data_IF_592901432188
#
_entry.id   IF_592901432188
#
_cell.length_a   1.000
_cell.length_b   1.000
_cell.length_c   1.000
_cell.angle_alpha   90.00
_cell.angle_beta   90.00
_cell.angle_gamma   90.00
#
_symmetry.space_group_name_H-M   'P 1'
#
loop_
_entity.id
_entity.type
_entity.pdbx_description
1 polymer ?
#
# COMPACT_ATOMS: atom_id res chain seq x y z
N UNK A 1 15.71 -13.20 -21.98
CA UNK A 1 14.92 -12.47 -20.55
C UNK A 1 13.13 -12.25 -20.92
N UNK A 2 13.06 -11.98 -22.22
CA UNK A 2 11.49 -11.90 -22.59
C UNK A 2 11.23 -12.53 -23.52
N UNK A 3 11.80 -14.20 -23.60
CA UNK A 3 11.84 -14.71 -24.53
C UNK A 3 10.27 -15.01 -25.86
N UNK A 4 9.37 -15.24 -24.03
CA UNK A 4 7.84 -16.23 -24.45
C UNK A 4 6.67 -14.47 -24.75
N UNK A 5 7.45 -13.40 -24.22
CA UNK A 5 6.47 -12.17 -24.20
C UNK A 5 6.16 -12.18 -25.85
N UNK A 6 4.62 -11.93 -26.23
CA UNK A 6 4.40 -11.93 -27.55
C UNK A 6 2.91 -10.61 -27.27
N UNK A 7 3.24 -9.69 -28.71
CA UNK A 7 2.65 -8.61 -28.72
C UNK A 7 1.33 -8.93 -29.91
N UNK A 8 0.39 -8.32 -29.87
CA UNK A 8 -0.69 -8.46 -30.61
C UNK A 8 -0.35 -7.19 -31.92
N UNK A 9 0.68 -6.64 -31.45
CA UNK A 9 0.67 -5.12 -32.40
C UNK A 9 2.17 -4.97 -32.44
N UNK A 10 2.82 -4.21 -33.01
CA UNK A 10 4.39 -3.28 -33.33
C UNK A 10 3.81 -2.06 -31.97
N UNK A 11 2.65 -1.58 -32.05
CA UNK A 11 2.42 -0.24 -30.77
C UNK A 11 2.56 -1.27 -29.95
N UNK A 12 2.15 -2.31 -28.87
CA UNK A 12 1.95 -2.78 -27.88
C UNK A 12 3.83 -3.20 -27.76
N UNK A 13 4.66 -3.54 -29.20
CA UNK A 13 6.46 -3.80 -28.35
C UNK A 13 7.05 -2.49 -28.23
N UNK A 14 6.49 -1.31 -28.81
CA UNK A 14 6.64 0.13 -28.57
C UNK A 14 6.73 0.70 -27.15
N UNK A 15 5.22 0.20 -26.73
CA UNK A 15 4.82 0.96 -25.57
C UNK A 15 5.45 0.12 -24.45
N UNK A 16 5.77 -1.62 -24.57
CA UNK A 16 6.85 -2.06 -23.78
C UNK A 16 8.55 -1.31 -23.50
N UNK A 17 8.76 -1.46 -24.75
CA UNK A 17 10.35 -0.85 -24.43
C UNK A 17 9.67 0.33 -23.74
N UNK A 18 9.20 0.88 -24.51
CA UNK A 18 8.80 2.96 -23.63
C UNK A 18 8.81 2.41 -21.71
N UNK A 19 7.80 1.32 -21.43
CA UNK A 19 7.57 1.38 -19.70
C UNK A 19 8.23 0.64 -19.43
N UNK A 20 8.83 0.03 -19.75
CA UNK A 20 9.91 -0.66 -19.01
C UNK A 20 11.43 -0.07 -19.02
N UNK A 21 11.28 1.07 -19.61
CA UNK A 21 12.55 2.13 -19.33
C UNK A 21 11.79 3.06 -18.35
N UNK A 22 10.65 3.50 -18.04
CA UNK A 22 10.40 4.61 -16.98
C UNK A 22 9.66 3.70 -16.23
N UNK A 23 9.21 2.27 -15.62
CA UNK A 23 9.26 1.40 -14.77
C UNK A 23 10.65 0.35 -13.97
N UNK A 24 11.09 0.31 -14.91
CA UNK A 24 12.24 -0.23 -14.54
C UNK A 24 12.34 -1.75 -15.18
N UNK A 25 13.20 -2.96 -15.58
CA UNK A 25 13.56 -3.72 -16.15
C UNK A 25 12.71 -5.17 -15.12
N UNK A 26 13.48 -4.38 -13.92
CA UNK A 26 13.11 -6.01 -13.16
C UNK A 26 11.79 -5.86 -12.66
N UNK A 27 10.86 -4.78 -12.51
CA UNK A 27 9.54 -5.12 -12.30
C UNK A 27 8.63 -5.80 -13.42
N UNK A 28 8.92 -5.29 -14.36
CA UNK A 28 8.71 -6.07 -15.87
C UNK A 28 9.16 -7.80 -16.05
N UNK A 29 10.11 -7.91 -15.52
CA UNK A 29 10.66 -8.77 -15.08
C UNK A 29 10.35 -10.23 -14.49
N UNK A 30 9.91 -9.67 -12.85
CA UNK A 30 9.18 -10.11 -11.81
C UNK A 30 7.86 -10.76 -12.42
N UNK A 31 7.15 -9.63 -12.76
CA UNK A 31 5.52 -10.17 -13.40
C UNK A 31 5.85 -10.87 -14.55
N UNK A 32 6.49 -10.70 -15.85
CA UNK A 32 6.93 -11.71 -16.34
C UNK A 32 7.16 -13.47 -16.08
N UNK A 33 8.18 -13.41 -15.05
CA UNK A 33 8.06 -14.76 -14.66
C UNK A 33 7.26 -15.46 -13.71
N UNK A 34 6.73 -15.38 -13.12
CA UNK A 34 4.97 -14.78 -12.30
C UNK A 34 4.15 -15.91 -13.06
N UNK A 35 3.52 -14.54 -14.26
CA UNK A 35 2.74 -14.97 -15.40
C UNK A 35 3.03 -16.47 -16.00
N UNK A 36 4.66 -16.36 -16.87
CA UNK A 36 5.06 -17.60 -17.37
C UNK A 36 4.91 -19.11 -16.53
N UNK A 37 4.94 -18.61 -15.22
CA UNK A 37 5.03 -19.95 -14.37
C UNK A 37 3.05 -20.09 -14.24
N UNK A 38 2.48 -19.55 -13.94
CA UNK A 38 1.12 -19.19 -13.88
C UNK A 38 0.33 -20.16 -15.61
N UNK A 39 1.14 -19.35 -16.60
CA UNK A 39 0.60 -19.86 -17.61
C UNK A 39 1.17 -21.27 -18.24
N UNK A 40 1.86 -22.37 -16.73
CA UNK A 40 2.62 -23.49 -17.32
C UNK A 40 3.67 -23.26 -18.50
N UNK A 41 4.19 -22.43 -18.49
CA UNK A 41 5.17 -21.86 -19.05
C UNK A 41 5.03 -21.42 -20.70
N UNK A 42 4.29 -21.60 -21.06
CA UNK A 42 3.56 -21.02 -22.53
C UNK A 42 4.03 -19.38 -22.44
N UNK A 43 3.32 -19.13 -23.93
CA UNK A 43 3.34 -17.23 -23.89
C UNK A 43 2.79 -16.94 -22.90
N UNK A 44 3.54 -15.74 -22.58
CA UNK A 44 3.21 -14.31 -22.06
C UNK A 44 2.47 -13.22 -23.49
N UNK A 45 1.57 -12.65 -22.85
CA UNK A 45 1.60 -11.63 -23.65
C UNK A 45 1.73 -10.43 -23.27
N UNK A 46 1.52 -9.24 -23.73
CA UNK A 46 1.94 -8.21 -23.36
C UNK A 46 0.63 -7.04 -22.34
N UNK A 47 -0.23 -7.76 -23.31
CA UNK A 47 -1.57 -7.37 -22.47
C UNK A 47 -1.86 -7.85 -21.04
N UNK A 48 -1.20 -8.94 -20.59
CA UNK A 48 -1.25 -9.64 -19.28
C UNK A 48 -0.43 -8.78 -18.78
N UNK A 49 1.05 -8.77 -18.58
CA UNK A 49 2.03 -8.21 -18.16
C UNK A 49 1.58 -6.71 -17.68
N UNK A 50 1.05 -5.82 -18.69
CA UNK A 50 0.61 -4.48 -18.59
C UNK A 50 -0.62 -4.33 -18.17
N UNK A 51 -1.37 -4.95 -17.62
CA UNK A 51 -2.62 -5.05 -17.17
C UNK A 51 -2.21 -5.21 -15.91
N UNK A 52 -1.53 -6.03 -15.15
CA UNK A 52 -0.81 -6.82 -13.69
C UNK A 52 -0.13 -4.77 -13.15
N UNK A 53 0.85 -4.69 -13.91
CA UNK A 53 1.25 -3.17 -13.91
C UNK A 53 0.41 -2.61 -13.75
N UNK A 54 -0.43 -1.87 -14.40
CA UNK A 54 -1.43 -1.47 -14.73
C UNK A 54 -2.78 -0.89 -13.08
N UNK A 55 -2.81 -2.12 -12.82
CA UNK A 55 -4.17 -2.92 -11.71
C UNK A 55 -3.23 -2.31 -10.28
N UNK A 56 -2.11 -2.96 -10.22
CA UNK A 56 -1.26 -2.55 -8.85
C UNK A 56 -1.08 -0.70 -8.82
N UNK A 57 -0.74 -0.52 -9.92
CA UNK A 57 -0.21 1.22 -10.01
C UNK A 57 -1.65 1.99 -9.66
N UNK A 58 -2.70 1.70 -9.85
CA UNK A 58 -4.20 1.80 -9.80
C UNK A 58 -4.49 1.76 -8.06
N UNK A 59 -4.02 0.66 -7.67
CA UNK A 59 -4.59 0.37 -6.45
C UNK A 59 -3.70 0.67 -5.07
N UNK A 60 -2.68 0.96 -5.66
CA UNK A 60 -1.59 2.13 -4.92
C UNK A 60 -2.07 3.28 -4.71
N UNK A 61 -2.56 4.14 -6.46
CA UNK A 61 -3.28 5.24 -6.16
C UNK A 61 -4.64 5.80 -5.30
N UNK A 62 -5.05 4.98 -5.10
CA UNK A 62 -6.52 4.54 -4.33
C UNK A 62 -5.87 4.47 -2.80
N UNK A 63 -4.90 3.31 -2.75
CA UNK A 63 -5.01 2.83 -1.10
C UNK A 63 -3.77 4.41 -0.73
N UNK A 64 -3.09 5.08 -1.15
CA UNK A 64 -2.60 6.33 -0.87
C UNK A 64 -3.63 7.17 -0.20
N UNK A 65 -4.46 7.43 -1.04
CA UNK A 65 -5.95 8.17 -0.76
C UNK A 65 -6.30 8.31 0.90
N UNK A 66 -6.49 6.75 1.07
CA UNK A 66 -7.02 6.36 2.32
C UNK A 66 -6.01 5.87 3.59
N UNK A 67 -5.12 5.99 3.51
CA UNK A 67 -3.52 5.52 4.09
C UNK A 67 -3.69 7.40 4.99
N UNK A 68 -3.67 8.63 3.76
CA UNK A 68 -3.55 9.75 4.13
C UNK A 68 -4.94 10.22 4.82
N UNK A 69 -5.68 9.94 4.65
CA UNK A 69 -6.56 9.72 5.58
C UNK A 69 -6.89 9.36 6.98
N UNK A 70 -6.50 8.48 6.61
CA UNK A 70 -6.08 7.40 8.55
C UNK A 70 -5.08 8.49 9.30
N UNK A 71 -3.86 8.67 8.67
CA UNK A 71 -2.61 9.66 9.33
C UNK A 71 -3.27 11.05 9.57
N UNK A 72 -4.16 11.95 8.88
CA UNK A 72 -4.97 12.76 8.74
C UNK A 72 -5.67 12.37 10.41
N UNK A 73 -6.87 11.70 10.24
CA UNK A 73 -7.56 11.46 11.46
C UNK A 73 -6.82 11.13 12.45
N UNK A 74 -5.63 10.58 12.66
CA UNK A 74 -4.65 9.96 13.74
C UNK A 74 -4.04 11.47 14.34
N UNK A 75 -3.90 12.37 13.48
CA UNK A 75 -3.54 13.51 14.18
C UNK A 75 -4.30 14.42 14.96
N UNK A 76 -5.42 14.69 14.13
CA UNK A 76 -6.23 15.42 14.84
C UNK A 76 -7.18 14.79 16.28
N UNK A 77 -7.12 13.06 16.53
CA UNK A 77 -7.32 12.86 17.50
C UNK A 77 -6.24 13.02 18.12
N UNK A 78 -5.39 13.13 18.36
CA UNK A 78 -4.16 13.07 19.31
C UNK A 78 -4.29 14.69 19.56
N UNK A 79 -4.38 15.92 18.73
CA UNK A 79 -4.62 17.40 18.51
C UNK A 79 -5.52 17.57 19.56
N UNK A 80 -7.18 17.34 18.78
CA UNK A 80 -8.05 17.03 20.45
C UNK A 80 -7.91 16.69 21.43
N UNK A 81 -7.22 15.58 21.65
CA UNK A 81 -7.26 14.91 23.40
C UNK A 81 -6.60 16.01 24.07
N UNK A 82 -5.14 15.85 23.28
CA UNK A 82 -4.04 16.29 24.30
C UNK A 82 -3.49 17.95 23.89
N UNK A 83 -4.73 18.85 23.38
CA UNK A 83 -4.35 20.18 23.10
C UNK A 83 -2.70 20.48 22.92
N UNK A 84 -2.46 19.80 21.72
CA UNK A 84 -1.17 19.91 20.75
C UNK A 84 -1.09 21.10 19.95
N UNK A 85 -1.11 22.74 20.49
CA UNK A 85 -1.17 23.75 19.41
C UNK A 85 0.53 23.82 18.35
N UNK A 86 -0.13 23.73 16.83
CA UNK A 86 0.88 24.19 16.29
C UNK A 86 1.43 25.05 15.93
N UNK A 87 1.40 26.26 16.75
CA UNK A 87 1.81 27.91 16.66
C UNK A 87 2.55 28.01 18.09
N UNK A 88 3.84 27.79 18.15
CA UNK A 88 4.89 28.06 18.75
C UNK A 88 5.87 28.40 17.89
N UNK A 89 6.49 29.55 18.04
CA UNK A 89 7.71 30.51 17.20
C UNK A 89 8.71 29.57 16.85
N UNK A 90 9.00 28.87 17.77
CA UNK A 90 10.60 28.05 18.30
C UNK A 90 11.27 27.17 16.96
N UNK A 91 10.20 26.66 15.96
CA UNK A 91 10.54 25.70 15.13
C UNK A 91 11.16 25.89 14.26
N UNK A 92 12.56 26.15 14.14
CA UNK A 92 13.27 25.98 12.80
C UNK A 92 14.48 24.71 12.85
N UNK A 93 14.40 23.71 13.83
CA UNK A 93 15.18 22.48 13.47
C UNK A 93 14.56 21.22 13.57
N UNK A 94 14.63 20.65 12.63
CA UNK A 94 13.99 18.92 13.17
C UNK A 94 14.53 18.05 14.52
N UNK A 95 13.71 17.90 14.75
CA UNK A 95 13.91 17.22 16.29
C UNK A 95 15.39 15.51 15.86
N UNK A 96 16.01 15.26 16.54
CA UNK A 96 16.45 13.71 16.57
C UNK A 96 15.74 12.82 16.90
N UNK A 97 15.46 11.50 16.35
CA UNK A 97 14.63 10.46 16.54
C UNK A 97 14.84 10.26 17.66
N UNK A 98 15.92 10.47 18.56
CA UNK A 98 16.53 10.00 19.87
C UNK A 98 15.48 10.75 20.65
N UNK A 99 15.39 12.47 20.91
CA UNK A 99 14.02 13.19 20.93
C UNK A 99 12.77 12.88 21.00
N UNK A 100 12.71 12.09 20.19
CA UNK A 100 11.06 11.60 20.17
C UNK A 100 10.87 10.07 20.69
N UNK A 101 11.90 9.77 20.91
CA UNK A 101 12.04 8.21 21.28
C UNK A 101 11.62 8.62 23.20
N UNK A 102 12.61 9.45 23.41
CA UNK A 102 12.47 10.21 24.92
C UNK A 102 10.87 10.85 24.94
N UNK A 103 10.27 11.81 24.29
CA UNK A 103 8.62 12.34 24.21
C UNK A 103 7.70 10.98 24.19
N UNK A 104 8.03 9.66 23.92
CA UNK A 104 6.69 9.20 23.97
C UNK A 104 6.71 8.98 25.51
N UNK A 105 7.49 8.98 26.51
CA UNK A 105 7.63 8.13 27.84
C UNK A 105 6.81 9.08 28.82
N UNK A 106 7.25 10.42 29.12
CA UNK A 106 6.53 11.35 29.52
C UNK A 106 5.64 12.14 29.23
N UNK A 107 4.31 13.01 30.29
CA UNK A 107 3.45 13.94 29.57
C UNK A 107 3.91 15.26 28.87
N UNK A 108 5.13 15.59 29.73
CA UNK A 108 5.49 16.85 29.84
C UNK A 108 5.84 17.25 28.00
N UNK A 109 6.62 16.60 27.45
CA UNK A 109 6.60 16.39 25.63
C UNK A 109 5.41 16.31 24.81
N UNK A 110 4.59 16.24 25.27
CA UNK A 110 3.24 15.97 24.39
C UNK A 110 2.89 17.62 24.18
N UNK A 111 3.30 18.63 25.25
CA UNK A 111 3.43 20.34 24.89
C UNK A 111 4.02 20.49 24.09
N UNK A 112 5.18 19.68 23.39
CA UNK A 112 6.35 20.34 22.88
C UNK A 112 5.81 20.25 21.29
N UNK A 113 5.84 21.51 20.67
CA UNK A 113 5.69 21.88 19.27
C UNK A 113 6.72 20.66 18.32
N UNK A 114 7.83 20.26 19.04
CA UNK A 114 8.93 19.06 18.44
C UNK A 114 7.81 18.09 18.47
N UNK A 115 7.39 17.45 18.94
CA UNK A 115 6.38 16.33 18.83
C UNK A 115 5.16 16.50 17.58
N UNK A 116 4.59 17.62 17.75
CA UNK A 116 3.91 18.11 16.79
C UNK A 116 4.24 17.87 15.26
N UNK A 117 5.20 18.33 15.05
CA UNK A 117 6.23 17.68 13.85
C UNK A 117 6.44 16.88 13.32
N UNK A 118 6.77 15.65 14.22
CA UNK A 118 7.14 14.69 14.15
C UNK A 118 6.20 13.57 13.75
N UNK A 119 4.76 13.98 14.56
CA UNK A 119 3.70 13.59 14.45
C UNK A 119 3.13 13.45 13.06
N UNK A 120 3.17 14.55 12.23
CA UNK A 120 3.57 15.05 10.86
C UNK A 120 4.32 14.61 10.15
N UNK A 121 5.87 14.17 10.17
CA UNK A 121 6.59 13.74 9.60
C UNK A 121 7.03 12.24 9.61
N UNK A 122 6.42 11.47 10.86
CA UNK A 122 6.79 10.12 11.20
C UNK A 122 5.33 9.66 11.26
N UNK A 123 4.69 8.86 10.00
CA UNK A 123 4.02 7.73 10.53
C UNK A 123 3.58 6.50 11.60
N UNK A 124 5.04 6.06 11.95
CA UNK A 124 5.39 4.81 12.66
C UNK A 124 5.39 5.50 14.18
N UNK A 125 5.64 7.16 14.40
CA UNK A 125 5.65 7.50 16.02
C UNK A 125 3.79 8.04 16.07
N UNK A 126 3.75 8.49 14.97
CA UNK A 126 1.88 9.07 15.01
C UNK A 126 1.34 7.94 15.66
N UNK A 127 1.67 6.44 14.95
CA UNK A 127 0.88 5.17 15.65
C UNK A 127 1.24 4.75 16.93
N UNK A 128 2.25 4.67 17.11
CA UNK A 128 2.97 4.44 18.02
C UNK A 128 2.13 5.05 19.23
N UNK A 129 2.39 6.59 18.79
CA UNK A 129 1.58 7.38 19.92
C UNK A 129 0.21 7.67 20.36
N UNK A 130 -0.49 7.27 19.58
CA UNK A 130 -1.81 7.22 19.65
C UNK A 130 -2.49 5.90 20.64
N UNK A 131 -1.47 4.53 20.13
CA UNK A 131 -2.03 3.64 20.99
C UNK A 131 -0.93 3.93 22.17
N UNK A 132 0.07 4.29 22.45
CA UNK A 132 0.09 4.57 24.29
C UNK A 132 -0.28 5.63 24.61
N UNK A 133 -1.19 6.65 23.76
CA UNK A 133 -1.82 7.50 24.81
C UNK A 133 -3.43 7.08 24.83
N UNK A 134 -3.64 5.87 24.21
CA UNK A 134 -5.25 5.15 24.54
C UNK A 134 -6.02 6.21 23.62
N UNK A 135 -6.16 6.87 22.28
CA UNK A 135 -6.28 7.45 21.65
C UNK A 135 -7.37 6.26 20.59
N UNK A 136 -6.71 5.59 20.34
CA UNK A 136 -7.59 4.48 19.48
C UNK A 136 -6.93 3.19 19.91
N UNK A 137 -8.33 1.97 20.30
CA UNK A 137 -8.17 0.78 20.67
C UNK A 137 -7.98 -0.14 19.56
N UNK A 138 -6.68 -0.38 18.97
CA UNK A 138 -6.01 -0.96 18.22
C UNK A 138 -5.36 -2.07 18.56
N UNK A 139 -4.83 -3.23 18.30
CA UNK A 139 -4.16 -4.16 18.67
C UNK A 139 -2.46 -3.46 18.16
N UNK A 140 -1.37 -3.75 18.88
CA UNK A 140 0.07 -3.45 18.21
C UNK A 140 0.16 -4.47 16.87
N UNK A 141 -0.83 -5.63 16.06
CA UNK A 141 -0.65 -6.12 14.59
C UNK A 141 -1.22 -5.45 13.88
N UNK A 142 -2.53 -4.45 14.10
CA UNK A 142 -3.52 -3.71 13.41
C UNK A 142 -2.41 -2.51 12.78
N UNK A 143 -1.82 -1.87 13.91
CA UNK A 143 -0.88 -0.81 13.81
C UNK A 143 0.45 -1.30 12.61
N UNK A 144 0.82 -2.74 12.77
CA UNK A 144 2.47 -2.75 11.99
C UNK A 144 1.31 -3.32 11.11
N UNK A 145 0.73 -4.23 10.38
CA UNK A 145 0.23 -4.51 9.70
C UNK A 145 -0.33 -2.86 8.38
N UNK A 146 -0.75 -2.41 9.34
CA UNK A 146 -0.90 -0.68 8.74
C UNK A 146 0.41 0.45 7.95
N UNK A 147 1.29 -0.35 9.23
CA UNK A 147 2.83 0.90 8.92
C UNK A 147 2.99 0.32 7.62
N UNK A 148 3.40 -1.16 7.46
CA UNK A 148 3.62 -1.86 6.21
C UNK A 148 3.39 -1.83 5.21
N UNK A 149 1.89 -1.81 5.01
CA UNK A 149 0.97 -1.52 4.10
C UNK A 149 1.20 0.48 3.54
N UNK A 150 1.06 0.93 4.38
CA UNK A 150 1.92 2.39 4.18
C UNK A 150 3.64 2.47 3.38
N UNK A 151 3.93 1.81 3.95
CA UNK A 151 5.47 1.85 3.54
C UNK A 151 5.78 0.94 1.94
N UNK A 152 4.79 0.15 1.80
CA UNK A 152 4.57 -0.51 0.70
C UNK A 152 3.98 0.51 -0.87
N UNK A 153 3.10 1.17 -0.39
CA UNK A 153 2.48 2.40 -0.83
C UNK A 153 3.33 3.41 -1.38
N UNK A 154 4.42 3.82 -0.42
CA UNK A 154 5.16 4.54 -0.14
C UNK A 154 6.46 4.83 -1.09
N UNK A 155 6.63 3.38 -0.83
CA UNK A 155 8.20 3.25 -1.90
C UNK A 155 7.69 2.75 -3.48
N UNK A 156 6.57 2.54 -3.62
CA UNK A 156 6.23 2.08 -4.91
C UNK A 156 6.57 0.65 -5.19
N UNK A 157 6.48 -0.15 -3.81
CA UNK A 157 6.42 -1.45 -3.96
C UNK A 157 5.46 -2.29 -4.61
N UNK A 158 5.83 -3.41 -5.64
CA UNK A 158 4.31 -4.02 -6.80
C UNK A 158 3.83 -4.88 -5.64
N UNK A 159 2.52 -4.36 -5.51
CA UNK A 159 2.19 -4.64 -3.56
C UNK A 159 1.06 -6.15 -4.10
N UNK A 160 0.53 -6.55 -5.44
CA UNK A 160 -0.37 -7.43 -5.57
C UNK A 160 1.00 -8.89 -5.82
N UNK A 161 2.10 -8.37 -5.78
CA UNK A 161 3.20 -10.20 -5.73
C UNK A 161 3.78 -9.82 -4.73
N UNK A 162 4.18 -8.72 -3.98
CA UNK A 162 5.02 -7.89 -2.78
C UNK A 162 6.63 -8.08 -3.55
N UNK A 163 8.04 -8.68 -3.01
CA UNK A 163 9.06 -9.18 -4.03
C UNK A 163 9.09 -10.68 -3.99
N UNK A 164 8.05 -11.46 -4.62
CA UNK A 164 8.04 -12.67 -5.00
C UNK A 164 8.76 -13.05 -6.54
N UNK A 165 9.64 -14.30 -6.13
CA UNK A 165 10.49 -15.05 -7.13
C UNK A 165 9.85 -15.74 -8.02
N UNK A 166 8.87 -16.27 -7.40
CA UNK A 166 7.53 -17.49 -8.11
C UNK A 166 6.31 -17.34 -7.55
N UNK A 167 5.30 -18.04 -8.16
CA UNK A 167 4.11 -18.08 -8.52
C UNK A 167 3.56 -18.49 -7.24
N UNK A 168 4.27 -19.59 -6.24
CA UNK A 168 3.71 -19.68 -4.47
C UNK A 168 3.39 -18.83 -3.82
N UNK A 169 5.17 -17.87 -3.81
CA UNK A 169 5.06 -16.92 -3.25
C UNK A 169 4.53 -15.73 -3.57
N UNK A 170 4.49 -15.52 -4.51
CA UNK A 170 3.13 -14.52 -5.12
C UNK A 170 1.82 -14.57 -4.56
N UNK A 171 1.19 -15.72 -4.16
CA UNK A 171 0.13 -16.35 -3.88
C UNK A 171 0.10 -16.08 -1.90
N UNK A 172 1.09 -16.34 -1.77
CA UNK A 172 1.70 -16.39 0.31
C UNK A 172 1.63 -14.65 0.16
N UNK A 173 2.30 -13.94 -0.37
CA UNK A 173 2.31 -12.50 -0.42
C UNK A 173 1.29 -11.82 -0.77
N UNK A 174 -0.02 -12.21 -1.36
CA UNK A 174 -1.27 -11.49 -2.16
C UNK A 174 -1.93 -11.73 -0.50
N UNK A 175 -1.65 -13.56 0.31
CA UNK A 175 -3.11 -13.19 1.25
C UNK A 175 -2.34 -12.50 2.00
N UNK A 176 -0.85 -12.02 2.18
CA UNK A 176 -0.53 -11.20 3.44
C UNK A 176 -1.06 -9.50 3.07
N UNK A 177 -0.72 -9.58 1.88
CA UNK A 177 -1.71 -7.92 1.40
C UNK A 177 -3.09 -7.53 2.00
N UNK A 178 -4.05 -9.17 1.50
CA UNK A 178 -5.24 -8.78 2.39
C UNK A 178 -5.54 -8.44 3.33
N UNK A 179 -4.27 -9.18 4.36
CA UNK A 179 -4.44 -8.82 5.77
C UNK A 179 -4.01 -7.49 5.86
N UNK A 180 -3.32 -6.89 5.27
CA UNK A 180 -2.64 -5.54 5.53
C UNK A 180 -4.11 -4.44 5.19
N UNK A 181 -4.81 -4.63 3.81
CA UNK A 181 -6.02 -4.33 3.58
C UNK A 181 -7.06 -4.68 4.43
N UNK A 182 -7.25 -5.53 4.91
CA UNK A 182 -8.26 -5.38 6.48
C UNK A 182 -7.94 -4.93 7.50
N UNK A 183 -6.68 -4.60 8.08
CA UNK A 183 -6.23 -3.71 8.50
C UNK A 183 -6.23 -2.47 8.77
N UNK A 184 -6.47 -1.67 7.16
CA UNK A 184 -6.51 -0.47 7.18
C UNK A 184 -8.29 -0.21 7.51
N UNK A 185 -8.80 -1.14 7.01
CA UNK A 185 -10.50 -0.65 7.16
C UNK A 185 -10.64 -0.70 8.40
N UNK A 186 -9.95 -1.67 9.78
CA UNK A 186 -10.60 -1.03 11.01
C UNK A 186 -10.03 0.48 11.29
N UNK A 187 -9.51 0.92 10.87
CA UNK A 187 -8.82 2.14 11.04
C UNK A 187 -9.50 3.03 10.43
N UNK A 188 -10.27 2.75 9.09
CA UNK A 188 -11.25 3.93 8.69
C UNK A 188 -12.16 4.40 9.68
N UNK A 189 -12.64 5.33 9.44
CA UNK A 189 -14.24 6.31 9.59
C UNK A 189 -15.14 5.10 8.95
N UNK A 190 -16.07 4.98 9.46
CA UNK A 190 -17.44 4.13 8.48
C UNK A 190 -17.70 4.75 7.40
N UNK A 191 -17.74 5.71 6.58
CA UNK A 191 -18.06 6.66 5.89
C UNK A 191 -16.95 6.51 4.86
N UNK A 192 -15.38 6.62 5.36
CA UNK A 192 -14.27 5.89 4.59
C UNK A 192 -14.32 5.25 4.25
N UNK A 193 -14.61 3.74 4.79
CA UNK A 193 -14.51 2.24 5.01
C UNK A 193 -15.65 1.74 3.79
N UNK A 194 -16.79 2.75 3.32
CA UNK A 194 -17.63 2.53 2.53
C UNK A 194 -17.26 3.23 1.13
N UNK A 195 -16.57 4.06 1.18
CA UNK A 195 -15.93 4.52 0.12
C UNK A 195 -14.97 3.74 -0.48
N UNK A 196 -13.96 3.16 0.36
CA UNK A 196 -13.02 2.61 -0.39
C UNK A 196 -13.42 1.57 -0.69
N UNK A 197 -14.34 0.46 -0.25
CA UNK A 197 -15.10 -0.75 -0.36
C UNK A 197 -15.64 -0.47 -1.88
N UNK A 198 -16.06 1.18 -2.17
CA UNK A 198 -16.80 0.88 -3.61
C UNK A 198 -15.43 1.35 -4.63
N UNK A 199 -14.35 1.94 -4.21
CA UNK A 199 -13.57 2.23 -4.82
C UNK A 199 -12.45 1.37 -6.10
N UNK A 200 -12.41 -0.02 -4.84
CA UNK A 200 -11.79 -1.31 -4.66
C UNK A 200 -12.88 -2.04 -5.90
N UNK A 201 -14.15 -2.02 -5.60
CA UNK A 201 -15.00 -2.52 -6.12
C UNK A 201 -15.00 -2.07 -8.13
N UNK A 202 -15.01 -0.49 -7.83
CA UNK A 202 -14.93 0.02 -9.38
C UNK A 202 -13.36 -0.24 -10.07
N UNK A 203 -12.50 -0.56 -8.93
CA UNK A 203 -11.24 -0.87 -9.68
C UNK A 203 -11.08 -2.95 -10.18
N UNK A 204 -11.58 -3.28 -9.06
CA UNK A 204 -11.82 -4.77 -9.82
C UNK A 204 -12.63 -4.75 -10.88
N UNK A 205 -14.11 -4.10 -11.44
CA UNK A 205 -14.76 -4.17 -12.45
C UNK A 205 -13.76 -3.83 -13.54
N UNK A 206 -12.88 -2.81 -13.46
CA UNK A 206 -12.24 -2.55 -14.87
C UNK A 206 -11.98 -3.56 -15.81
N UNK A 207 -11.62 -3.29 -17.24
CA UNK A 207 -11.33 -4.26 -18.23
C UNK A 207 -10.03 -5.05 -18.22
N UNK A 208 -9.43 -4.92 -17.14
CA UNK A 208 -8.14 -5.98 -16.89
C UNK A 208 -8.44 -6.95 -15.99
N UNK A 209 -9.96 -6.84 -15.30
CA UNK A 209 -10.17 -8.23 -14.40
C UNK A 209 -10.19 -9.51 -15.16
N UNK A 210 -9.84 -9.71 -16.34
CA UNK A 210 -10.22 -11.01 -16.60
C UNK A 210 -9.07 -11.39 -16.78
N UNK A 211 -7.88 -10.79 -16.97
CA UNK A 211 -6.34 -11.54 -17.11
C UNK A 211 -6.21 -11.55 -15.61
N UNK A 212 -6.09 -10.83 -14.44
CA UNK A 212 -6.23 -10.79 -12.87
C UNK A 212 -6.74 -11.99 -12.30
N UNK A 213 -8.30 -12.44 -13.04
CA UNK A 213 -8.77 -13.46 -12.93
C UNK A 213 -8.24 -14.81 -12.99
N UNK A 214 -7.64 -15.20 -14.36
CA UNK A 214 -7.02 -16.38 -15.04
C UNK A 214 -5.79 -16.52 -14.02
N UNK A 215 -5.14 -15.58 -13.24
CA UNK A 215 -4.16 -15.58 -12.10
C UNK A 215 -4.59 -16.39 -11.10
N UNK A 216 -5.49 -16.24 -10.51
CA UNK A 216 -6.41 -17.20 -9.40
C UNK A 216 -7.86 -18.02 -9.10
N UNK A 217 -7.77 -18.18 -10.38
CA UNK A 217 -8.83 -18.96 -11.27
C UNK A 217 -9.13 -20.43 -10.37
N UNK A 218 -8.55 -20.99 -9.40
CA UNK A 218 -8.42 -22.22 -8.96
C UNK A 218 -8.51 -22.18 -7.62
N UNK A 219 -8.19 -20.68 -7.07
CA UNK A 219 -8.89 -20.86 -5.32
C UNK A 219 -9.82 -19.97 -4.86
N UNK A 220 -10.51 -18.99 -5.62
CA UNK A 220 -11.41 -18.32 -5.08
C UNK A 220 -12.55 -18.21 -6.49
N UNK A 221 -13.51 -19.18 -7.04
CA UNK A 221 -14.57 -18.88 -8.13
C UNK A 221 -13.97 -17.86 -9.32
N UNK A 222 -12.52 -17.51 -9.83
CA UNK A 222 -12.45 -16.85 -10.68
C UNK A 222 -12.28 -15.60 -10.17
N UNK A 223 -11.94 -14.89 -9.32
CA UNK A 223 -12.17 -13.36 -8.99
C UNK A 223 -11.66 -12.98 -7.82
N UNK A 224 -10.03 -12.10 -8.79
CA UNK A 224 -9.07 -11.49 -7.77
C UNK A 224 -10.25 -10.19 -7.43
N UNK A 225 -10.66 -10.43 -5.80
CA UNK A 225 -11.21 -9.62 -5.03
C UNK A 225 -10.85 -9.62 -4.14
N UNK A 226 -9.95 -8.27 -4.07
CA UNK A 226 -9.90 -8.10 -2.28
C UNK A 226 -11.31 -7.98 -1.63
N UNK A 227 -11.19 -9.42 -1.10
CA UNK A 227 -12.78 -9.55 -0.72
C UNK A 227 -12.90 -8.35 1.00
N UNK A 228 -13.29 -7.67 0.56
CA UNK A 228 -13.69 -6.56 2.20
C UNK A 228 -15.19 -6.82 2.10
#
# INVERSE_FOLDING_TARGET
>A
MFEKLTFASPKEKEDFEKYKKLKGVYLHKQVYDILLEANDGENVTYYELSSIIRYDKNLRDTLYIYLATVEEQLRVLLLDNFDLKPNTPKFKQRPSTQTLCDALVPKQYLESSELYFKLKADFKVLMETCVAKKVVSISHDVMSLVKELRNDVMHHHLLIFGGAHNLKEAKDNFAAFERKIEALITLLPIEYARGFQNDITKLNGASHEKYLIKFYLEENNGKLRICI
#
